data_IF_934829114575
#
_entry.id   IF_934829114575
#
_cell.length_a   1.000
_cell.length_b   1.000
_cell.length_c   1.000
_cell.angle_alpha   90.00
_cell.angle_beta   90.00
_cell.angle_gamma   90.00
#
_symmetry.space_group_name_H-M   'P 1'
#
loop_
_entity.id
_entity.type
_entity.pdbx_description
1 polymer ?
#
# COMPACT_ATOMS: atom_id res chain seq x y z
N UNK A 1 1.17 -30.42 -54.64
CA UNK A 1 0.55 -30.78 -53.61
C UNK A 1 1.24 -30.95 -53.37
N UNK A 2 2.12 -30.13 -51.74
CA UNK A 2 1.64 -29.51 -50.63
C UNK A 2 1.61 -30.60 -49.99
N UNK A 3 2.29 -30.38 -48.59
CA UNK A 3 2.16 -30.59 -47.43
C UNK A 3 2.94 -29.77 -46.52
N UNK A 4 3.06 -28.69 -46.29
CA UNK A 4 3.95 -27.86 -45.31
C UNK A 4 2.91 -28.56 -44.04
N UNK A 5 3.79 -29.25 -43.16
CA UNK A 5 3.56 -29.37 -41.75
C UNK A 5 3.79 -28.34 -41.23
N UNK A 6 2.46 -27.12 -40.60
CA UNK A 6 3.16 -26.10 -39.70
C UNK A 6 3.32 -26.25 -38.55
N UNK A 7 4.82 -26.03 -38.22
CA UNK A 7 4.97 -25.73 -36.96
C UNK A 7 4.04 -24.85 -36.09
N UNK A 8 3.41 -25.43 -35.45
CA UNK A 8 3.05 -24.49 -34.37
C UNK A 8 3.44 -24.08 -33.19
N UNK A 9 3.79 -22.91 -33.65
CA UNK A 9 4.37 -21.80 -32.77
C UNK A 9 3.44 -22.61 -31.13
N UNK A 10 4.35 -23.08 -30.14
CA UNK A 10 3.83 -23.46 -28.77
C UNK A 10 3.57 -21.69 -28.02
N UNK A 11 2.47 -21.97 -27.87
CA UNK A 11 1.39 -20.02 -27.57
C UNK A 11 2.49 -20.17 -26.00
N UNK A 12 3.26 -18.87 -25.58
CA UNK A 12 3.40 -18.38 -24.57
C UNK A 12 2.23 -18.54 -23.86
N UNK A 13 1.60 -19.11 -23.44
CA UNK A 13 0.40 -18.98 -22.34
C UNK A 13 0.99 -18.07 -21.14
N UNK A 14 0.45 -17.43 -21.19
CA UNK A 14 0.52 -16.22 -19.68
C UNK A 14 0.49 -16.77 -18.73
N UNK A 15 0.97 -17.56 -18.20
CA UNK A 15 1.05 -18.14 -16.77
C UNK A 15 0.37 -17.01 -15.91
N UNK A 16 -0.92 -16.97 -15.58
CA UNK A 16 -1.09 -16.09 -14.69
C UNK A 16 -0.62 -16.03 -13.37
N UNK A 17 0.08 -15.19 -12.52
CA UNK A 17 0.89 -15.19 -11.44
C UNK A 17 0.31 -15.97 -10.61
N UNK A 18 0.88 -17.39 -9.65
CA UNK A 18 0.57 -17.50 -8.32
C UNK A 18 0.86 -16.62 -7.30
N UNK A 19 -0.79 -15.64 -6.84
CA UNK A 19 -0.74 -14.75 -6.18
C UNK A 19 -0.87 -15.13 -4.79
N UNK A 20 -1.08 -16.43 -5.06
CA UNK A 20 -1.40 -17.52 -3.60
C UNK A 20 0.42 -17.48 -2.68
N UNK A 21 1.67 -17.42 -3.54
CA UNK A 21 2.86 -17.19 -3.25
C UNK A 21 3.22 -16.38 -2.61
N UNK A 22 2.82 -15.42 -2.97
CA UNK A 22 3.13 -13.74 -2.51
C UNK A 22 2.58 -13.81 -1.15
N UNK A 23 3.59 -13.79 -0.50
CA UNK A 23 3.55 -13.77 1.37
C UNK A 23 2.87 -11.69 1.51
N UNK A 24 1.73 -11.92 2.05
CA UNK A 24 1.41 -10.67 2.54
C UNK A 24 2.07 -10.21 3.54
N UNK A 25 2.58 -8.60 3.78
CA UNK A 25 3.11 -8.02 4.63
C UNK A 25 2.14 -8.01 6.13
N UNK A 26 2.66 -8.32 7.25
CA UNK A 26 2.57 -8.36 8.51
C UNK A 26 3.23 -6.96 9.27
N UNK A 27 2.33 -6.15 10.31
CA UNK A 27 2.91 -5.60 11.53
C UNK A 27 2.94 -6.39 12.37
N UNK A 28 4.39 -6.22 13.15
CA UNK A 28 4.72 -7.62 14.02
C UNK A 28 5.09 -6.74 15.68
N UNK A 29 5.05 -5.69 15.31
CA UNK A 29 5.16 -4.39 16.89
C UNK A 29 4.44 -3.47 16.66
N UNK A 30 4.30 -2.52 17.82
CA UNK A 30 3.66 -1.51 17.89
C UNK A 30 4.13 -0.63 16.91
N UNK A 31 3.96 0.20 16.47
CA UNK A 31 3.87 1.25 15.28
C UNK A 31 4.32 2.58 16.41
N UNK A 32 5.92 3.24 16.51
CA UNK A 32 6.28 4.22 17.05
C UNK A 32 6.65 5.46 16.58
N UNK A 33 5.96 6.55 17.06
CA UNK A 33 6.08 8.13 16.72
C UNK A 33 7.09 8.42 16.92
N UNK A 34 8.35 9.03 15.83
CA UNK A 34 9.40 9.61 16.07
C UNK A 34 9.13 10.63 16.55
N UNK A 35 10.30 11.22 16.92
CA UNK A 35 10.81 12.59 16.93
C UNK A 35 10.41 13.93 16.03
N UNK A 36 10.44 13.04 14.59
CA UNK A 36 10.45 14.12 13.20
C UNK A 36 8.83 13.84 12.56
N UNK A 37 8.00 13.31 13.68
CA UNK A 37 6.56 13.55 13.66
C UNK A 37 6.14 12.07 12.80
N UNK A 38 7.30 11.38 12.44
CA UNK A 38 6.64 10.49 10.99
C UNK A 38 6.65 9.10 12.22
N UNK A 39 5.73 7.91 11.25
CA UNK A 39 5.18 6.68 12.32
C UNK A 39 6.38 5.26 11.60
N UNK A 40 6.96 5.09 12.50
CA UNK A 40 7.41 3.45 12.01
C UNK A 40 6.60 2.33 11.96
N UNK A 41 6.54 1.62 11.32
CA UNK A 41 5.86 0.24 11.33
C UNK A 41 6.53 -0.64 11.12
N UNK A 42 7.37 -1.56 11.74
CA UNK A 42 7.91 -2.58 11.61
C UNK A 42 6.96 -4.21 11.48
N UNK A 43 7.78 -4.61 10.63
CA UNK A 43 7.66 -5.59 10.03
C UNK A 43 8.05 -7.11 9.84
N UNK A 44 8.66 -7.01 10.73
CA UNK A 44 9.59 -7.82 11.11
C UNK A 44 10.90 -7.85 10.35
N UNK A 45 10.81 -7.73 8.91
CA UNK A 45 11.99 -8.44 8.16
C UNK A 45 12.49 -6.52 7.44
N UNK A 46 11.59 -6.04 7.37
CA UNK A 46 11.40 -4.73 7.33
C UNK A 46 10.75 -3.11 8.15
N UNK A 47 11.31 -2.22 7.82
CA UNK A 47 10.53 -0.84 8.78
C UNK A 47 10.44 -0.37 7.18
N UNK A 48 8.73 -0.11 7.92
CA UNK A 48 8.38 1.13 6.96
C UNK A 48 8.18 2.23 8.00
N UNK A 49 8.13 3.61 7.03
CA UNK A 49 7.91 4.97 7.52
C UNK A 49 6.84 5.57 6.93
N UNK A 50 5.59 5.90 7.63
CA UNK A 50 4.55 6.81 7.26
C UNK A 50 5.12 8.21 7.69
N UNK A 51 4.45 8.78 7.00
CA UNK A 51 4.43 10.33 6.97
C UNK A 51 3.66 11.28 6.30
N UNK A 52 2.88 12.14 7.22
CA UNK A 52 1.79 13.07 6.61
C UNK A 52 2.35 14.24 6.37
N UNK A 53 2.52 14.61 5.37
CA UNK A 53 3.25 16.09 4.50
C UNK A 53 2.17 17.32 4.15
N UNK A 54 2.43 18.06 4.83
CA UNK A 54 2.03 19.49 4.11
C UNK A 54 2.34 20.04 2.52
N UNK A 55 1.51 19.98 1.82
CA UNK A 55 1.99 20.65 0.48
C UNK A 55 0.44 21.26 0.03
N UNK A 56 1.27 22.90 0.39
CA UNK A 56 -0.07 23.59 -0.32
C UNK A 56 -0.91 23.99 0.47
N UNK A 57 -1.24 23.63 1.96
CA UNK A 57 -2.11 23.34 2.77
C UNK A 57 -2.91 22.27 2.87
N UNK A 58 -2.77 21.11 1.79
CA UNK A 58 -2.64 20.24 1.95
C UNK A 58 -2.33 18.75 2.69
N UNK A 59 -2.91 17.93 3.23
CA UNK A 59 -2.39 16.47 3.82
C UNK A 59 -1.85 15.63 2.71
N UNK A 60 -1.03 14.90 2.21
CA UNK A 60 -0.51 14.51 1.68
C UNK A 60 0.27 13.32 2.72
N UNK A 61 0.10 11.75 2.29
CA UNK A 61 0.76 10.80 2.57
C UNK A 61 1.83 10.00 1.56
N UNK A 62 3.04 10.04 2.70
CA UNK A 62 3.65 9.34 1.90
C UNK A 62 4.60 7.54 3.03
N UNK A 63 4.34 6.78 2.19
CA UNK A 63 4.50 4.98 3.00
C UNK A 63 6.42 5.53 1.93
N UNK A 64 7.47 4.73 2.49
CA UNK A 64 8.75 4.55 2.42
C UNK A 64 9.79 3.12 3.24
N UNK A 65 10.34 2.91 2.69
CA UNK A 65 11.32 1.56 3.09
C UNK A 65 12.17 2.24 3.84
N UNK A 66 13.08 1.93 5.02
CA UNK A 66 13.75 2.09 5.87
C UNK A 66 15.30 1.21 5.63
N UNK A 67 16.47 1.75 5.17
CA UNK A 67 16.89 2.91 4.80
C UNK A 67 15.99 3.50 3.69
N UNK A 68 16.12 4.69 4.27
CA UNK A 68 15.61 5.60 2.17
C UNK A 68 16.20 5.20 1.22
N UNK A 69 15.72 4.18 0.77
CA UNK A 69 16.86 4.63 -0.64
C UNK A 69 16.23 5.43 -1.73
N UNK A 70 16.34 6.83 -1.80
CA UNK A 70 16.68 7.45 -2.62
C UNK A 70 16.92 7.75 -3.80
N UNK A 71 15.65 7.28 -4.88
CA UNK A 71 16.57 7.45 -6.39
C UNK A 71 15.63 9.10 -6.74
N UNK A 72 16.11 10.26 -6.77
CA UNK A 72 15.66 11.48 -6.95
C UNK A 72 15.15 10.79 -8.63
N UNK A 73 13.80 11.00 -8.71
CA UNK A 73 13.11 11.22 -10.01
C UNK A 73 12.67 12.79 -10.44
N UNK A 74 13.14 13.53 -9.68
CA UNK A 74 12.56 15.01 -9.74
C UNK A 74 10.92 15.49 -9.27
N UNK A 75 10.34 14.26 -9.40
CA UNK A 75 8.49 14.19 -8.94
C UNK A 75 7.88 14.86 -7.46
N UNK A 76 9.37 14.77 -6.60
CA UNK A 76 8.14 14.55 -5.35
C UNK A 76 9.29 16.26 -4.67
N UNK A 77 7.76 16.69 -3.70
CA UNK A 77 7.92 17.42 -2.90
C UNK A 77 9.01 16.52 -1.89
N UNK A 78 10.19 17.69 -1.32
CA UNK A 78 11.22 16.42 -0.41
C UNK A 78 11.46 17.78 0.99
N UNK A 79 11.18 18.91 1.23
CA UNK A 79 11.23 19.49 1.89
C UNK A 79 10.21 20.16 2.79
N UNK A 80 8.93 19.17 2.29
CA UNK A 80 7.72 19.48 2.62
C UNK A 80 7.49 19.12 4.62
N UNK A 81 7.03 20.11 5.34
CA UNK A 81 7.02 19.78 6.66
C UNK A 81 6.40 18.83 7.02
N UNK A 82 6.53 17.65 7.79
CA UNK A 82 5.55 16.53 8.17
C UNK A 82 5.34 17.12 9.71
N UNK A 83 3.85 16.48 9.25
CA UNK A 83 2.22 16.76 10.35
C UNK A 83 2.63 16.06 11.50
N UNK A 84 2.59 16.22 12.33
CA UNK A 84 1.93 15.13 13.70
C UNK A 84 0.40 14.51 13.59
N UNK A 85 0.26 13.22 13.74
CA UNK A 85 -0.79 12.51 13.95
C UNK A 85 -1.26 12.25 15.22
N UNK A 86 -2.43 12.45 15.48
CA UNK A 86 -2.89 11.48 16.50
C UNK A 86 -3.42 10.21 16.09
N UNK A 87 -2.91 9.32 17.32
CA UNK A 87 -2.63 7.72 17.04
C UNK A 87 -3.46 7.34 17.97
N UNK A 88 -4.54 6.65 17.38
CA UNK A 88 -5.62 5.56 18.22
C UNK A 88 -5.25 4.30 18.26
N UNK A 89 -4.81 3.33 18.85
CA UNK A 89 -4.65 2.29 19.04
C UNK A 89 -5.76 1.41 19.63
N UNK A 90 -6.45 -0.09 18.52
CA UNK A 90 -7.48 -0.54 18.77
C UNK A 90 -7.06 -2.00 18.84
N UNK A 91 -7.95 -3.27 18.71
CA UNK A 91 -7.64 -4.52 18.62
C UNK A 91 -8.25 -4.71 17.34
N UNK A 92 -8.59 -3.67 16.40
CA UNK A 92 -8.56 -3.73 15.16
C UNK A 92 -7.94 -3.16 13.78
N UNK A 93 -6.65 -2.61 15.20
CA UNK A 93 -5.56 -2.04 14.37
C UNK A 93 -5.30 -0.47 14.61
N UNK A 94 -5.14 0.47 14.08
CA UNK A 94 -4.62 1.90 14.33
C UNK A 94 -5.40 2.83 13.35
N UNK A 95 -5.39 3.88 14.06
CA UNK A 95 -5.97 4.91 13.25
C UNK A 95 -5.07 6.08 13.30
N UNK A 96 -4.87 7.02 12.66
CA UNK A 96 -3.56 8.03 12.43
C UNK A 96 -4.67 8.92 11.86
N UNK A 97 -5.05 10.67 12.69
CA UNK A 97 -5.55 11.42 12.37
C UNK A 97 -4.81 12.49 11.86
N UNK A 98 -4.61 13.37 10.99
CA UNK A 98 -3.95 14.76 10.52
C UNK A 98 -5.21 15.45 9.95
N UNK A 99 -5.55 16.30 10.66
CA UNK A 99 -6.55 17.49 10.14
C UNK A 99 -8.10 16.77 9.67
N UNK A 100 -8.03 16.76 7.93
CA UNK A 100 -9.34 15.97 7.13
C UNK A 100 -8.93 14.71 6.98
N UNK A 101 -7.66 14.05 7.27
CA UNK A 101 -7.11 12.80 6.42
C UNK A 101 -7.22 12.13 7.95
N UNK A 102 -8.00 10.97 7.74
CA UNK A 102 -7.48 9.69 8.92
C UNK A 102 -7.30 8.21 7.60
N UNK A 103 -6.27 7.71 8.42
CA UNK A 103 -5.52 6.79 7.89
C UNK A 103 -5.49 5.31 9.01
N UNK A 104 -6.40 3.99 8.96
CA UNK A 104 -6.53 2.89 9.27
C UNK A 104 -5.42 2.23 9.01
N UNK A 105 -4.91 1.64 9.90
CA UNK A 105 -3.84 0.24 8.91
C UNK A 105 -4.36 -0.79 10.23
N UNK A 106 -4.39 -1.95 9.20
CA UNK A 106 -4.77 -3.72 9.53
C UNK A 106 -2.88 -3.86 10.22
N UNK A 107 -2.88 -5.12 10.90
CA UNK A 107 -1.97 -5.46 11.20
C UNK A 107 -1.71 -7.00 10.64
N UNK A 108 -2.98 -7.37 10.20
CA UNK A 108 -2.33 -8.70 9.90
C UNK A 108 -3.44 -9.82 8.69
N UNK A 109 -3.24 -9.36 7.75
CA UNK A 109 -2.20 -8.76 7.42
C UNK A 109 -2.44 -7.08 7.44
N UNK A 110 -0.87 -6.42 6.36
CA UNK A 110 -1.24 -5.36 6.51
C UNK A 110 -2.43 -4.63 5.80
N UNK A 111 -2.86 -3.63 6.05
CA UNK A 111 -3.82 -3.13 5.45
C UNK A 111 -4.00 -1.87 5.64
N UNK A 112 -4.29 -0.97 4.60
CA UNK A 112 -4.27 0.71 4.75
C UNK A 112 -5.82 1.06 3.95
N UNK A 113 -6.34 2.35 4.60
CA UNK A 113 -7.82 2.85 4.32
C UNK A 113 -7.54 3.77 4.53
N UNK A 114 -7.65 5.08 3.69
CA UNK A 114 -7.66 6.38 3.51
C UNK A 114 -8.66 7.19 3.61
N UNK A 115 -9.19 7.71 4.32
CA UNK A 115 -10.58 9.12 4.57
C UNK A 115 -10.24 10.22 4.49
N UNK A 116 -10.82 10.88 3.33
CA UNK A 116 -10.66 12.18 3.61
C UNK A 116 -12.06 13.15 3.85
N UNK A 117 -12.51 13.85 5.18
CA UNK A 117 -13.90 14.51 5.47
C UNK A 117 -14.30 14.66 4.07
N UNK A 118 -15.47 14.35 3.91
CA UNK A 118 -16.96 14.06 2.87
C UNK A 118 -16.18 12.57 1.96
N UNK A 119 -15.00 12.48 1.63
CA UNK A 119 -15.22 11.21 0.99
C UNK A 119 -14.97 9.98 1.44
N UNK A 120 -15.92 9.28 1.74
CA UNK A 120 -15.55 7.86 2.45
C UNK A 120 -14.76 6.75 1.71
N UNK A 121 -13.68 6.58 1.89
CA UNK A 121 -12.79 5.52 1.23
C UNK A 121 -11.60 6.34 0.31
N UNK A 122 -11.18 7.17 0.15
CA UNK A 122 -10.61 7.31 -0.93
C UNK A 122 -9.62 6.59 -1.22
N UNK A 123 -8.60 6.08 -0.35
CA UNK A 123 -7.63 4.92 -0.61
C UNK A 123 -8.08 3.60 0.07
N UNK A 124 -8.42 2.47 -0.61
CA UNK A 124 -8.21 1.42 0.52
C UNK A 124 -8.09 -0.18 -0.18
N UNK A 125 -7.13 -0.93 0.91
CA UNK A 125 -6.69 -2.24 0.57
C UNK A 125 -7.90 -3.25 -0.40
N UNK A 126 -7.25 -4.21 -1.28
CA UNK A 126 -8.29 -4.78 -1.74
C UNK A 126 -9.16 -5.88 -0.56
N UNK A 127 -10.59 -5.61 -0.27
CA UNK A 127 -11.29 -6.81 0.74
C UNK A 127 -12.01 -7.77 -0.15
N UNK A 128 -11.99 -8.87 0.20
CA UNK A 128 -13.12 -9.57 -1.10
C UNK A 128 -14.16 -10.47 0.22
N UNK A 129 -14.88 -9.73 0.07
CA UNK A 129 -16.53 -9.65 1.17
C UNK A 129 -17.40 -10.91 1.09
N UNK A 130 -16.77 -11.88 0.06
CA UNK A 130 -17.46 -12.97 -0.12
C UNK A 130 -16.50 -14.13 -0.05
N UNK A 131 -15.42 -14.43 0.65
CA UNK A 131 -14.96 -15.19 0.46
C UNK A 131 -14.05 -15.80 2.31
N UNK A 132 -13.75 -16.69 2.75
CA UNK A 132 -12.76 -16.68 3.99
C UNK A 132 -11.44 -16.36 4.19
N UNK A 133 -10.92 -16.11 2.97
CA UNK A 133 -9.68 -15.69 2.57
C UNK A 133 -10.22 -13.77 2.51
N UNK A 134 -10.33 -13.22 3.18
CA UNK A 134 -10.51 -11.48 3.58
C UNK A 134 -9.74 -11.24 1.80
N UNK A 135 -8.32 -11.84 2.01
CA UNK A 135 -7.70 -10.49 0.32
C UNK A 135 -6.72 -11.71 -0.47
N UNK A 136 -7.44 -11.55 -1.58
CA UNK A 136 -6.89 -12.95 -2.68
C UNK A 136 -5.74 -11.85 -3.50
N UNK A 137 -5.44 -10.80 -3.17
CA UNK A 137 -3.97 -10.13 -3.39
C UNK A 137 -3.74 -9.86 -2.20
N UNK A 138 -2.05 -9.84 -1.74
CA UNK A 138 -1.88 -9.42 -0.39
C UNK A 138 -1.74 -7.82 -0.45
N UNK A 139 -1.91 -7.01 0.20
CA UNK A 139 -2.54 -5.45 0.14
C UNK A 139 -1.20 -5.09 -0.18
N UNK A 140 -0.23 -5.16 0.78
CA UNK A 140 1.40 -5.13 0.57
C UNK A 140 1.99 -5.95 0.38
N UNK A 141 3.05 -6.56 -0.01
CA UNK A 141 4.52 -7.33 -0.11
C UNK A 141 5.34 -7.28 -0.57
N UNK A 142 6.51 -7.48 0.01
CA UNK A 142 7.82 -7.34 -0.06
C UNK A 142 8.09 -8.39 -1.11
N UNK A 143 8.46 -8.82 -2.17
CA UNK A 143 8.97 -9.49 -3.35
C UNK A 143 10.67 -9.48 -3.91
N UNK A 144 11.17 -10.50 -4.22
CA UNK A 144 12.86 -10.06 -4.64
C UNK A 144 13.03 -9.30 -5.72
N UNK A 145 12.08 -8.97 -6.38
CA UNK A 145 11.86 -7.64 -7.18
C UNK A 145 11.64 -6.21 -6.94
N UNK A 146 10.92 -6.40 -5.64
CA UNK A 146 10.51 -4.76 -5.03
C UNK A 146 9.48 -4.78 -4.10
N UNK A 147 8.41 -3.82 -4.66
CA UNK A 147 7.05 -3.90 -3.73
C UNK A 147 5.96 -3.88 -3.98
N UNK A 148 4.90 -4.71 -3.94
CA UNK A 148 3.78 -4.70 -4.28
C UNK A 148 2.75 -4.48 -3.48
N UNK A 149 2.36 -3.36 -4.03
CA UNK A 149 0.83 -2.50 -3.32
C UNK A 149 -0.34 -2.92 -3.79
N UNK A 150 -1.35 -3.58 -3.51
CA UNK A 150 -2.29 -3.63 -3.86
C UNK A 150 -3.45 -2.66 -3.50
N UNK A 151 -4.80 -1.89 -4.94
CA UNK A 151 -5.31 -1.42 -3.85
C UNK A 151 -6.76 -1.10 -4.76
N UNK A 152 -7.62 -1.32 -3.94
CA UNK A 152 -9.25 -1.47 -4.65
C UNK A 152 -9.40 -0.17 -5.23
N UNK A 153 -10.36 -0.67 -6.15
CA UNK A 153 -11.11 0.18 -7.16
C UNK A 153 -12.13 0.11 -7.18
N UNK A 154 -13.37 1.12 -7.12
CA UNK A 154 -14.54 0.63 -7.11
C UNK A 154 -14.80 0.57 -8.43
N UNK A 155 -16.02 -0.02 -8.65
CA UNK A 155 -16.12 -0.87 -10.20
C UNK A 155 -16.68 0.85 -11.55
N UNK A 156 -16.91 1.65 -10.76
CA UNK A 156 -17.02 2.94 -11.48
C UNK A 156 -16.20 4.39 -11.80
N UNK A 157 -15.28 3.69 -10.46
CA UNK A 157 -14.81 4.91 -10.11
C UNK A 157 -13.70 5.10 -11.45
N UNK A 158 -12.88 6.70 -12.02
CA UNK A 158 -12.61 6.65 -12.85
C UNK A 158 -11.02 7.22 -12.66
N UNK A 159 -10.24 6.50 -13.18
CA UNK A 159 -8.72 7.17 -13.05
C UNK A 159 -8.08 7.64 -14.24
N UNK A 160 -7.58 8.57 -14.04
CA UNK A 160 -7.26 9.90 -14.92
C UNK A 160 -5.75 9.46 -14.44
N UNK A 161 -4.49 10.09 -15.80
CA UNK A 161 -3.73 9.56 -16.13
C UNK A 161 -2.67 11.34 -16.51
#
# INVERSE_FOLDING_TARGET
MSNLTRDYLTSDYMRSPDWNTVQPLNLRDELVLQDDNSVRLNTGDEILELRFLEIEGNVALRLSSVPHQRVEYGMLVLDAPILKPEIVTSDQGVELCVRDCTVRLGFNPFTIEVERSGEAHALKSPTDSHFERVHRLPPLSKTDEGWLLSLNLSSNQSVFG
#
